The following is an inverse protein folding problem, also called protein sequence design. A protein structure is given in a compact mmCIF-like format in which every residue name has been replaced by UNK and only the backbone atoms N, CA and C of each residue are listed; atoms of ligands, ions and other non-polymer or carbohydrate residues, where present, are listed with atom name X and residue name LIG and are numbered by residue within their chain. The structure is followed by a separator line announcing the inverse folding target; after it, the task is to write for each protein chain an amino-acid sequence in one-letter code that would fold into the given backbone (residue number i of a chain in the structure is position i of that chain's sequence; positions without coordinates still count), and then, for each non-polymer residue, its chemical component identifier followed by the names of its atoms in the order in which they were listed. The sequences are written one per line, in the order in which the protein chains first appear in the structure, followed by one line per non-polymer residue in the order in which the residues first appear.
data_IF_306690936949
#
_entry.id   IF_306690936949
#
_cell.length_a   1.000
_cell.length_b   1.000
_cell.length_c   1.000
_cell.angle_alpha   90.00
_cell.angle_beta   90.00
_cell.angle_gamma   90.00
#
_symmetry.space_group_name_H-M   'P 1'
#
loop_
_entity.id
_entity.type
_entity.pdbx_description
1 polymer ?
#
# COMPACT_ATOMS: atom_id res chain seq x y z
N UNK A 1 30.20 -16.95 -60.59
CA UNK A 1 30.39 -17.25 -59.31
C UNK A 1 29.60 -17.56 -58.45
N UNK A 2 29.31 -18.67 -57.64
CA UNK A 2 28.10 -19.53 -56.77
C UNK A 2 29.31 -20.04 -55.42
N UNK A 3 28.38 -19.73 -54.18
CA UNK A 3 29.12 -20.35 -53.16
C UNK A 3 27.64 -20.31 -52.71
N UNK A 4 26.89 -21.67 -52.44
CA UNK A 4 26.94 -22.63 -51.42
C UNK A 4 26.30 -22.07 -50.13
N UNK A 5 24.89 -22.44 -49.69
CA UNK A 5 23.79 -22.56 -48.34
C UNK A 5 24.37 -23.72 -47.95
N UNK A 6 24.73 -23.62 -46.53
CA UNK A 6 24.92 -24.64 -45.60
C UNK A 6 24.00 -24.56 -45.05
N UNK A 7 23.15 -26.39 -45.53
CA UNK A 7 22.20 -26.67 -44.53
C UNK A 7 22.68 -27.67 -43.03
N UNK A 8 22.22 -27.15 -42.11
CA UNK A 8 22.49 -28.03 -40.68
C UNK A 8 21.27 -29.01 -40.38
N UNK A 9 21.80 -30.61 -40.93
CA UNK A 9 20.95 -31.20 -40.47
C UNK A 9 21.23 -31.85 -38.74
N UNK A 10 19.96 -31.26 -37.88
CA UNK A 10 20.16 -31.45 -36.43
C UNK A 10 19.80 -33.24 -36.25
N UNK A 11 20.65 -34.12 -36.50
CA UNK A 11 20.24 -35.59 -36.05
C UNK A 11 19.69 -35.48 -34.49
N UNK A 12 18.26 -35.75 -34.19
CA UNK A 12 17.93 -36.35 -32.66
C UNK A 12 18.35 -37.73 -32.49
N UNK A 13 18.75 -37.32 -31.10
CA UNK A 13 19.32 -38.66 -30.59
C UNK A 13 17.96 -38.03 -29.46
N UNK A 14 17.64 -39.10 -29.54
CA UNK A 14 16.61 -39.53 -28.21
C UNK A 14 17.38 -40.71 -26.84
N UNK A 15 17.23 -39.88 -26.26
CA UNK A 15 17.86 -40.71 -24.80
C UNK A 15 17.17 -41.05 -23.67
N UNK A 16 16.54 -42.18 -23.03
CA UNK A 16 15.43 -42.77 -22.23
C UNK A 16 15.82 -41.85 -21.10
N UNK A 17 13.91 -42.25 -20.63
CA UNK A 17 13.54 -42.04 -18.91
C UNK A 17 14.80 -42.72 -18.17
N UNK A 18 15.16 -41.77 -17.28
CA UNK A 18 15.06 -42.17 -15.61
C UNK A 18 14.20 -41.63 -15.04
N UNK A 19 13.36 -42.35 -14.37
CA UNK A 19 12.63 -42.40 -13.10
C UNK A 19 13.11 -41.99 -12.01
N UNK A 20 13.46 -40.87 -11.81
CA UNK A 20 13.69 -40.48 -10.35
C UNK A 20 12.27 -39.69 -10.01
N UNK A 21 12.19 -40.27 -8.85
CA UNK A 21 10.73 -39.28 -8.22
C UNK A 21 11.88 -38.57 -6.90
N UNK A 22 12.07 -37.02 -7.40
CA UNK A 22 12.30 -36.11 -6.75
C UNK A 22 11.10 -35.70 -5.94
N UNK A 23 11.51 -35.99 -4.69
CA UNK A 23 10.53 -35.54 -3.71
C UNK A 23 10.74 -33.64 -3.62
N UNK A 24 10.01 -33.61 -4.47
CA UNK A 24 9.68 -32.00 -3.81
C UNK A 24 9.63 -31.56 -2.25
N UNK A 25 10.66 -31.49 -1.85
CA UNK A 25 11.18 -31.14 -0.66
C UNK A 25 10.00 -29.63 -0.67
N UNK A 26 9.03 -29.61 0.07
CA UNK A 26 7.83 -28.66 0.06
C UNK A 26 8.87 -27.99 1.55
N UNK A 27 9.67 -27.46 1.18
CA UNK A 27 10.36 -26.30 2.02
C UNK A 27 9.00 -25.46 2.07
N UNK A 28 7.85 -25.75 2.86
CA UNK A 28 7.26 -24.52 3.46
C UNK A 28 8.16 -23.51 4.64
N UNK A 29 8.85 -22.56 3.49
CA UNK A 29 8.77 -21.45 3.70
C UNK A 29 8.00 -20.87 4.91
N UNK A 30 8.23 -20.95 6.01
CA UNK A 30 7.05 -20.52 7.38
C UNK A 30 7.63 -19.02 6.99
N UNK A 31 7.00 -18.53 6.17
CA UNK A 31 7.35 -16.94 5.95
C UNK A 31 6.21 -16.42 7.71
N UNK A 32 7.15 -16.25 8.29
CA UNK A 32 6.90 -15.54 9.67
C UNK A 32 5.61 -14.60 9.57
N UNK A 33 4.67 -15.25 10.07
CA UNK A 33 3.34 -14.32 10.07
C UNK A 33 3.68 -13.13 10.79
N UNK A 34 3.27 -11.85 10.28
CA UNK A 34 4.12 -10.37 11.19
C UNK A 34 3.21 -10.69 12.58
N UNK A 35 3.66 -10.52 13.56
CA UNK A 35 3.28 -10.23 14.68
C UNK A 35 2.59 -8.62 14.70
N UNK A 36 1.08 -8.45 14.56
CA UNK A 36 0.91 -7.17 14.15
C UNK A 36 1.01 -6.40 15.45
N UNK A 37 0.85 -6.95 16.71
CA UNK A 37 1.12 -5.96 17.77
C UNK A 37 2.19 -5.79 17.85
N UNK A 38 3.52 -6.71 17.96
CA UNK A 38 4.67 -6.40 18.13
C UNK A 38 5.22 -5.06 17.11
N UNK A 39 4.69 -5.23 15.98
CA UNK A 39 5.13 -4.03 15.31
C UNK A 39 4.67 -2.67 15.14
N UNK A 40 3.06 -2.83 15.40
CA UNK A 40 2.57 -1.52 16.06
C UNK A 40 3.44 -0.93 17.00
N UNK A 41 3.45 -1.59 18.00
CA UNK A 41 4.71 -1.01 19.03
C UNK A 41 5.66 -0.96 18.76
N UNK A 42 6.43 -1.42 17.86
CA UNK A 42 7.86 -0.72 17.59
C UNK A 42 7.62 0.56 17.11
N UNK A 43 6.67 0.61 15.86
CA UNK A 43 6.35 1.96 15.54
C UNK A 43 5.96 2.91 16.42
N UNK A 44 4.90 2.97 17.15
CA UNK A 44 4.49 3.44 18.54
C UNK A 44 5.68 3.92 19.09
N UNK A 45 6.42 3.48 19.73
CA UNK A 45 8.29 3.95 20.14
C UNK A 45 8.90 4.73 19.47
N UNK A 46 8.78 4.21 17.97
CA UNK A 46 9.70 5.30 17.18
C UNK A 46 9.68 6.65 17.13
N UNK A 47 10.18 7.36 16.27
CA UNK A 47 10.13 9.00 16.55
C UNK A 47 10.26 8.94 15.08
N UNK A 48 9.15 10.09 14.48
CA UNK A 48 9.86 11.41 13.25
C UNK A 48 9.45 12.62 13.94
N UNK A 49 10.82 13.08 13.55
CA UNK A 49 11.43 14.03 13.41
C UNK A 49 11.46 15.61 13.22
N UNK A 50 11.27 16.45 13.64
CA UNK A 50 11.25 17.84 13.14
C UNK A 50 11.80 18.39 11.67
N UNK A 51 13.42 17.69 11.74
CA UNK A 51 14.10 17.52 11.13
C UNK A 51 13.63 16.19 9.41
N UNK A 52 12.64 15.07 9.80
CA UNK A 52 12.27 14.66 9.27
C UNK A 52 11.28 15.04 8.98
N UNK A 53 10.33 16.12 9.20
CA UNK A 53 9.34 16.83 8.55
C UNK A 53 9.75 17.99 7.67
N UNK A 54 11.08 18.78 7.53
CA UNK A 54 11.52 19.34 6.82
C UNK A 54 12.27 18.65 5.89
N UNK A 55 12.15 17.63 5.44
CA UNK A 55 13.25 16.71 4.82
C UNK A 55 11.66 16.35 3.68
N UNK A 56 10.96 15.90 4.07
CA UNK A 56 9.78 15.82 3.51
C UNK A 56 8.79 16.87 2.98
N UNK A 57 9.06 18.82 3.38
CA UNK A 57 8.05 19.85 3.17
C UNK A 57 9.09 20.15 1.51
N UNK A 58 10.10 19.45 1.52
CA UNK A 58 11.80 20.18 0.24
C UNK A 58 11.59 22.03 -0.05
N UNK A 59 11.38 22.42 1.34
CA UNK A 59 11.35 23.70 0.92
C UNK A 59 12.00 24.59 2.81
N UNK A 60 12.70 24.92 2.75
CA UNK A 60 13.22 26.04 3.81
C UNK A 60 11.45 26.82 4.27
N UNK A 61 11.32 26.04 4.95
CA UNK A 61 10.02 26.40 6.10
C UNK A 61 10.79 26.54 7.39
N UNK A 62 9.56 27.30 8.26
CA UNK A 62 10.06 26.66 9.68
C UNK A 62 9.50 25.87 10.06
N UNK A 63 9.83 25.38 11.35
CA UNK A 63 9.76 24.38 12.00
C UNK A 63 8.07 23.89 12.05
N UNK A 64 7.48 24.92 12.45
CA UNK A 64 5.73 24.87 12.79
C UNK A 64 5.30 24.43 11.49
N UNK A 65 5.62 24.95 10.04
CA UNK A 65 5.04 24.90 9.04
C UNK A 65 5.68 23.22 8.40
N UNK A 66 6.39 23.40 8.48
CA UNK A 66 7.22 21.87 8.48
C UNK A 66 6.25 21.07 9.07
N UNK A 67 6.38 20.93 10.47
CA UNK A 67 5.40 20.08 11.41
C UNK A 67 3.93 20.01 10.49
N UNK A 68 3.23 21.14 10.45
CA UNK A 68 1.96 21.04 9.63
C UNK A 68 1.78 19.98 8.21
N UNK A 69 2.79 20.39 7.56
CA UNK A 69 2.77 19.66 5.85
C UNK A 69 3.33 17.94 6.27
N UNK A 70 4.30 17.78 7.25
CA UNK A 70 5.05 16.99 7.37
C UNK A 70 3.67 15.42 7.99
N UNK A 71 3.49 16.50 9.01
CA UNK A 71 2.39 15.47 9.70
C UNK A 71 1.07 14.76 8.13
N UNK A 72 0.45 15.55 7.73
CA UNK A 72 -0.44 15.31 7.36
C UNK A 72 0.43 14.37 6.13
N UNK A 73 1.52 15.02 5.40
CA UNK A 73 2.07 13.87 4.80
C UNK A 73 2.02 12.30 5.02
N UNK A 74 2.90 12.31 6.12
CA UNK A 74 3.26 10.52 6.70
C UNK A 74 1.36 10.55 6.86
N UNK A 75 0.76 11.14 7.39
CA UNK A 75 -0.75 10.02 7.49
C UNK A 75 -1.23 10.07 6.35
N UNK A 76 -1.27 10.60 5.33
CA UNK A 76 -1.72 9.93 3.43
C UNK A 76 -1.17 9.08 3.12
N UNK A 77 0.44 9.36 3.60
CA UNK A 77 1.30 8.42 3.05
C UNK A 77 1.02 7.25 3.27
N UNK A 78 1.08 6.53 4.74
CA UNK A 78 0.08 5.45 5.28
C UNK A 78 -0.99 5.04 4.34
N UNK A 79 -2.01 5.77 4.67
CA UNK A 79 -3.48 5.34 3.70
C UNK A 79 -3.05 5.13 2.69
N UNK A 80 -2.03 5.93 1.75
CA UNK A 80 -2.12 5.63 0.41
C UNK A 80 -1.17 4.27 -0.16
N UNK A 81 -0.25 4.14 1.24
CA UNK A 81 0.31 2.31 0.86
C UNK A 81 -0.66 1.50 1.25
N UNK A 82 -1.66 1.26 2.15
CA UNK A 82 -2.93 0.75 2.11
C UNK A 82 -3.38 0.13 1.02
N UNK A 83 -4.26 1.93 0.58
CA UNK A 83 -4.96 1.28 -1.14
C UNK A 83 -4.40 1.53 -1.82
N UNK A 84 -2.83 1.51 -2.21
CA UNK A 84 -2.14 0.79 -3.19
C UNK A 84 -2.47 -0.74 -3.09
N UNK A 85 -1.71 -1.57 -1.61
CA UNK A 85 -1.98 -2.84 -1.81
C UNK A 85 -3.29 -3.45 -1.93
N UNK A 86 -4.13 -2.68 -1.03
CA UNK A 86 -5.90 -2.79 -1.48
C UNK A 86 -6.12 -2.96 -2.98
N UNK A 87 -5.81 -2.37 -4.20
CA UNK A 87 -5.94 -2.14 -4.91
C UNK A 87 -5.34 -3.52 -6.00
N UNK A 88 -4.35 -3.84 -5.83
CA UNK A 88 -3.35 -4.80 -5.95
C UNK A 88 -3.86 -5.81 -5.98
N UNK A 89 -4.21 -6.24 -4.48
CA UNK A 89 -5.01 -7.56 -3.79
C UNK A 89 -6.21 -7.71 -4.84
N UNK A 90 -7.06 -6.92 -5.33
CA UNK A 90 -7.95 -7.19 -6.20
C UNK A 90 -8.09 -6.57 -7.04
N UNK A 91 -6.67 -6.79 -8.15
CA UNK A 91 -6.08 -6.79 -9.18
C UNK A 91 -6.49 -5.63 -10.62
N UNK A 92 -7.30 -3.96 -9.14
CA UNK A 92 -7.74 -3.43 -10.05
C UNK A 92 -6.32 -2.28 -10.86
N UNK A 93 -6.48 -1.17 -11.70
CA UNK A 93 -5.72 -0.66 -11.94
C UNK A 93 -5.56 0.47 -10.75
N UNK A 94 -4.60 1.74 -11.49
CA UNK A 94 -3.72 2.58 -10.10
C UNK A 94 -4.83 3.76 -9.49
N UNK A 95 -4.75 4.50 -8.92
CA UNK A 95 -5.87 5.23 -8.06
C UNK A 95 -5.68 6.41 -8.73
N UNK A 96 -6.95 6.69 -9.00
CA UNK A 96 -7.18 7.50 -9.41
C UNK A 96 -6.97 8.94 -9.43
N UNK A 97 -6.88 10.11 -10.09
CA UNK A 97 -6.59 11.49 -9.51
C UNK A 97 -7.13 12.03 -8.74
N UNK A 98 -6.62 12.77 -7.71
CA UNK A 98 -7.75 13.89 -6.52
C UNK A 98 -8.59 14.43 -7.08
N UNK A 99 -9.36 14.18 -6.52
CA UNK A 99 -10.55 15.10 -6.78
C UNK A 99 -11.20 16.44 -5.60
N UNK A 100 -12.30 17.18 -5.97
CA UNK A 100 -12.61 18.19 -5.30
C UNK A 100 -13.68 17.66 -3.99
N UNK A 101 -13.33 18.39 -2.99
CA UNK A 101 -14.24 17.54 -1.86
C UNK A 101 -15.58 17.24 -1.80
N UNK A 102 -16.71 17.69 -2.66
CA UNK A 102 -17.53 17.09 -3.28
C UNK A 102 -17.64 15.69 -3.44
N UNK A 103 -16.81 15.31 -4.24
CA UNK A 103 -16.59 13.87 -4.33
C UNK A 103 -16.65 12.85 -2.89
N UNK A 104 -16.24 13.57 -1.74
CA UNK A 104 -15.80 12.82 -0.85
C UNK A 104 -17.42 12.74 -0.54
N UNK A 105 -18.75 12.94 -0.73
CA UNK A 105 -19.75 12.58 -0.27
C UNK A 105 -19.98 11.04 -0.42
N UNK A 106 -20.89 9.97 0.29
CA UNK A 106 -21.07 8.77 -0.19
C UNK A 106 -21.91 8.51 -1.33
N UNK A 107 -21.52 7.44 -2.05
CA UNK A 107 -22.17 7.64 -3.14
C UNK A 107 -23.98 7.16 -3.07
N UNK A 108 -24.40 7.40 -4.14
CA UNK A 108 -26.05 6.94 -4.16
C UNK A 108 -25.94 5.59 -4.18
N UNK A 109 -27.23 4.98 -3.91
CA UNK A 109 -27.51 3.56 -4.66
C UNK A 109 -27.84 3.66 -6.13
N UNK A 110 -28.05 4.77 -6.78
CA UNK A 110 -28.15 4.75 -8.10
C UNK A 110 -26.61 4.54 -8.85
N UNK A 111 -25.79 5.23 -8.20
CA UNK A 111 -24.54 5.36 -8.66
C UNK A 111 -23.55 3.97 -8.34
N UNK A 112 -23.86 3.27 -7.35
CA UNK A 112 -23.78 2.12 -7.28
C UNK A 112 -23.81 0.96 -8.20
N UNK A 113 -25.59 1.35 -8.44
CA UNK A 113 -26.39 0.19 -9.15
C UNK A 113 -26.19 0.56 -10.54
N UNK A 114 -25.20 1.58 -11.42
CA UNK A 114 -24.93 1.71 -12.40
C UNK A 114 -23.80 1.81 -12.70
N UNK A 115 -22.93 1.34 -12.18
CA UNK A 115 -21.06 0.67 -11.80
C UNK A 115 -21.13 -0.39 -12.74
N UNK A 116 -20.19 -0.21 -14.08
CA UNK A 116 -20.54 -0.94 -14.83
C UNK A 116 -19.49 -2.60 -14.90
N UNK A 117 -18.47 -2.21 -13.51
CA UNK A 117 -17.16 -3.10 -13.24
C UNK A 117 -17.22 -3.05 -11.98
N UNK A 118 -16.65 -4.08 -11.11
CA UNK A 118 -16.16 -4.64 -9.80
C UNK A 118 -15.40 -2.76 -9.04
N UNK A 119 -14.61 -2.22 -10.52
CA UNK A 119 -12.96 -1.70 -10.31
C UNK A 119 -13.83 -0.07 -10.16
N UNK A 120 -15.06 0.39 -11.07
CA UNK A 120 -15.90 1.41 -10.96
C UNK A 120 -16.96 1.80 -9.53
N UNK A 121 -16.92 0.57 -9.53
CA UNK A 121 -18.13 -0.38 -7.92
C UNK A 121 -17.30 0.56 -6.82
N UNK A 122 -15.67 -0.30 -6.97
CA UNK A 122 -14.88 -0.13 -5.50
C UNK A 122 -14.17 1.47 -5.73
N UNK A 123 -14.13 2.08 -6.90
CA UNK A 123 -14.01 3.71 -6.98
C UNK A 123 -14.68 4.65 -6.45
N UNK A 124 -15.92 4.15 -6.50
CA UNK A 124 -17.05 4.83 -5.78
C UNK A 124 -17.23 4.85 -4.11
N UNK A 125 -16.49 4.11 -4.16
CA UNK A 125 -15.86 3.59 -2.13
C UNK A 125 -15.04 3.73 -2.23
N UNK A 126 -14.16 3.84 -2.83
CA UNK A 126 -12.71 3.44 -2.28
C UNK A 126 -12.74 4.48 -0.83
N UNK A 127 -11.91 4.23 0.30
CA UNK A 127 -11.68 5.44 1.07
C UNK A 127 -11.17 6.50 1.23
N UNK A 128 -11.88 7.77 1.22
CA UNK A 128 -11.85 9.00 1.34
C UNK A 128 -11.16 9.53 2.04
N UNK A 129 -10.09 10.88 1.95
CA UNK A 129 -9.44 11.86 2.86
C UNK A 129 -9.58 13.05 2.50
N UNK A 130 -10.17 14.02 3.57
CA UNK A 130 -10.76 15.71 2.97
C UNK A 130 -8.56 16.18 2.93
N UNK A 131 -8.19 14.97 3.43
CA UNK A 131 -6.07 15.87 2.72
C UNK A 131 -5.78 15.13 1.60
N UNK A 132 -6.68 14.03 1.44
CA UNK A 132 -6.15 13.95 -0.29
C UNK A 132 -7.31 14.08 -1.33
N UNK A 133 -7.38 15.38 -1.73
CA UNK A 133 -8.41 15.62 -2.13
C UNK A 133 -7.33 17.34 -2.75
N UNK A 134 -7.94 18.00 -4.03
CA UNK A 134 -7.62 18.61 -4.66
C UNK A 134 -7.88 20.48 -3.43
N UNK A 135 -8.61 20.35 -2.40
CA UNK A 135 -8.95 21.37 -1.64
C UNK A 135 -8.02 21.17 -0.64
N UNK A 136 -6.89 20.39 -0.40
CA UNK A 136 -6.08 20.17 0.98
C UNK A 136 -5.52 21.24 0.91
N UNK A 137 -5.31 21.53 2.11
CA UNK A 137 -4.30 22.17 2.52
C UNK A 137 -3.23 22.66 2.83
N UNK A 138 -2.80 21.48 3.28
CA UNK A 138 -1.54 21.01 3.34
C UNK A 138 -0.71 20.05 2.34
N UNK A 139 -0.88 19.48 1.76
CA UNK A 139 -0.08 18.81 0.97
C UNK A 139 -1.12 18.80 -0.60
N UNK A 140 -0.22 18.53 -1.57
CA UNK A 140 -0.72 17.79 -3.11
C UNK A 140 -0.23 16.37 -3.58
N UNK A 141 -1.25 16.25 -4.28
CA UNK A 141 -1.15 14.88 -4.77
C UNK A 141 0.15 14.22 -5.16
N UNK A 142 1.11 14.94 -6.18
CA UNK A 142 2.31 15.13 -6.33
C UNK A 142 3.15 15.33 -4.95
N UNK A 143 3.05 15.28 -4.12
CA UNK A 143 4.00 15.11 -2.68
C UNK A 143 3.62 14.00 -2.23
N UNK A 144 2.81 13.02 -2.71
CA UNK A 144 2.27 11.50 -1.90
C UNK A 144 3.23 10.45 -2.50
N UNK A 145 4.09 10.50 -3.39
CA UNK A 145 5.24 9.61 -3.87
C UNK A 145 6.54 9.54 -3.34
N UNK A 146 6.58 11.00 -2.81
CA UNK A 146 7.99 11.13 -1.55
C UNK A 146 7.56 10.95 -0.15
N UNK A 147 6.21 11.20 0.37
CA UNK A 147 5.68 10.58 1.62
C UNK A 147 6.04 9.02 1.45
N UNK A 148 5.51 8.75 0.57
CA UNK A 148 5.13 6.87 0.75
C UNK A 148 6.86 6.63 0.38
N UNK A 149 7.39 7.42 0.04
CA UNK A 149 8.98 6.64 -0.48
C UNK A 149 9.96 6.85 0.99
N UNK A 150 8.96 8.14 2.23
CA UNK A 150 10.07 7.98 3.49
C UNK A 150 9.33 7.17 4.33
N UNK A 151 8.18 7.10 3.92
CA UNK A 151 7.34 5.79 4.73
C UNK A 151 8.02 4.30 4.62
N UNK A 152 7.84 4.00 3.38
CA UNK A 152 8.61 2.77 2.78
C UNK A 152 10.19 2.52 3.16
N UNK A 153 10.73 3.44 3.37
CA UNK A 153 12.23 3.50 3.92
C UNK A 153 11.82 3.72 5.51
N UNK A 154 11.39 4.26 6.32
CA UNK A 154 11.21 3.87 7.38
C UNK A 154 10.52 3.52 8.27
N UNK A 155 9.39 2.71 7.67
CA UNK A 155 8.58 1.47 8.23
C UNK A 155 8.29 0.80 7.06
N UNK A 156 8.92 0.16 6.59
CA UNK A 156 9.40 -0.73 5.76
C UNK A 156 8.04 -1.60 6.31
N UNK A 157 7.85 -2.11 7.23
CA UNK A 157 6.41 -3.42 7.29
C UNK A 157 5.36 -2.89 7.76
N UNK A 158 4.94 -1.95 7.27
CA UNK A 158 3.80 -1.10 6.82
C UNK A 158 2.81 -1.61 5.83
N UNK A 159 3.81 -1.36 4.84
CA UNK A 159 3.63 -2.00 3.27
C UNK A 159 3.35 -4.17 3.60
N UNK A 160 4.11 -4.13 4.01
CA UNK A 160 4.29 -5.82 4.42
C UNK A 160 2.60 -6.21 4.84
N UNK A 161 2.76 -5.54 6.06
CA UNK A 161 1.30 -5.58 7.10
C UNK A 161 -0.17 -5.85 6.21
N UNK A 162 -0.12 -4.30 5.18
CA UNK A 162 -1.16 -4.52 4.48
C UNK A 162 -1.64 -5.63 3.91
N UNK A 163 -0.36 -5.71 2.87
CA UNK A 163 0.25 -7.06 1.92
C UNK A 163 -0.93 -8.29 2.53
N UNK A 164 0.39 -8.30 3.69
CA UNK A 164 -0.57 -10.05 4.47
C UNK A 164 -1.82 -10.24 5.17
N UNK A 165 -2.15 -8.74 5.18
CA UNK A 165 -3.76 -8.75 5.67
C UNK A 165 -4.41 -9.42 4.62
N UNK A 166 -4.55 -8.47 3.13
CA UNK A 166 -5.35 -8.45 2.03
C UNK A 166 -4.88 -9.83 1.69
N UNK A 167 -4.10 -10.68 1.25
CA UNK A 167 -3.35 -12.03 1.47
C UNK A 167 -4.37 -12.75 2.14
N UNK A 168 -4.16 -12.86 3.61
CA UNK A 168 -5.32 -14.02 4.31
C UNK A 168 -6.83 -13.29 4.17
N UNK A 169 -6.72 -12.39 3.81
CA UNK A 169 -8.81 -12.23 3.16
C UNK A 169 -9.27 -13.22 2.45
N UNK A 170 -8.00 -12.76 1.48
CA UNK A 170 -8.30 -13.86 -0.06
C UNK A 170 -8.01 -14.92 0.46
N UNK A 171 -7.22 -15.54 0.83
CA UNK A 171 -6.73 -16.62 0.65
C UNK A 171 -7.88 -17.48 2.06
N UNK A 172 -8.38 -16.91 3.35
CA UNK A 172 -9.23 -17.85 3.72
C UNK A 172 -10.72 -17.26 3.45
N UNK A 173 -10.49 -16.99 2.37
CA UNK A 173 -11.96 -16.75 1.45
C UNK A 173 -11.94 -18.00 0.35
N UNK A 174 -11.54 -18.91 0.88
CA UNK A 174 -11.64 -20.24 -0.01
C UNK A 174 -12.80 -20.82 -1.35
N UNK A 175 -13.75 -19.99 -0.79
CA UNK A 175 -14.86 -19.29 -2.54
C UNK A 175 -14.91 -18.25 -2.75
N UNK A 176 -14.51 -16.98 -2.20
CA UNK A 176 -14.94 -15.72 -2.53
C UNK A 176 -14.51 -15.42 -4.02
N UNK A 177 -15.95 -15.46 -4.92
CA UNK A 177 -16.48 -14.91 -5.74
C UNK A 177 -16.27 -13.90 -5.58
N UNK A 178 -15.01 -12.78 -6.41
CA UNK A 178 -14.53 -11.27 -6.86
C UNK A 178 -15.98 -10.75 -7.22
N UNK A 179 -16.93 -10.64 -6.21
CA UNK A 179 -18.55 -9.81 -6.15
C UNK A 179 -18.40 -8.52 -5.15
N UNK A 180 -19.13 -8.08 -5.15
CA UNK A 180 -19.49 -6.38 -5.27
C UNK A 180 -19.08 -6.24 -3.21
N UNK A 181 -20.05 -7.57 -2.48
CA UNK A 181 -19.67 -8.09 -0.78
C UNK A 181 -18.08 -8.04 -0.87
N UNK A 182 -17.33 -9.05 -1.46
CA UNK A 182 -15.93 -8.63 -1.55
C UNK A 182 -15.19 -7.89 -1.50
N UNK A 183 -15.51 -7.02 -2.82
CA UNK A 183 -15.24 -5.79 -2.40
C UNK A 183 -15.63 -4.99 -1.14
N UNK A 184 -16.42 -5.11 -0.49
CA UNK A 184 -16.82 -3.95 0.88
C UNK A 184 -16.18 -4.75 1.61
N UNK A 185 -16.03 -5.96 1.71
CA UNK A 185 -14.94 -6.69 3.05
C UNK A 185 -13.64 -5.95 2.93
N UNK A 186 -13.39 -6.12 1.35
CA UNK A 186 -11.70 -5.60 1.71
C UNK A 186 -11.84 -4.28 2.23
N UNK A 187 -12.65 -3.58 1.65
CA UNK A 187 -12.85 -1.99 2.55
C UNK A 187 -12.31 -1.59 3.56
N UNK A 188 -13.79 -2.78 4.44
CA UNK A 188 -13.75 -2.85 6.09
C UNK A 188 -12.33 -3.15 6.43
N UNK A 189 -11.72 -3.94 6.17
CA UNK A 189 -10.48 -4.62 6.68
C UNK A 189 -9.00 -3.53 6.27
N UNK A 190 -8.99 -2.60 5.38
CA UNK A 190 -8.34 -1.65 5.34
C UNK A 190 -8.55 -0.69 6.29
N UNK A 191 -9.97 -0.20 5.97
CA UNK A 191 -10.09 0.64 7.37
C UNK A 191 -9.83 0.68 8.61
N UNK A 192 -9.97 -0.77 8.87
CA UNK A 192 -9.34 -1.61 10.26
C UNK A 192 -8.04 -1.46 10.04
N UNK A 193 -7.52 -1.94 9.74
CA UNK A 193 -6.03 -1.39 9.30
C UNK A 193 -5.25 -0.87 9.09
N UNK A 194 -5.63 0.58 8.60
CA UNK A 194 -5.65 1.82 8.35
C UNK A 194 -5.13 2.62 10.06
N UNK A 195 -6.81 2.35 10.22
CA UNK A 195 -6.44 2.90 11.71
C UNK A 195 -5.77 2.48 12.55
N UNK A 196 -5.74 1.46 12.79
CA UNK A 196 -4.49 0.96 13.76
C UNK A 196 -3.08 1.56 13.49
N UNK A 197 -2.79 1.76 12.23
CA UNK A 197 -1.13 1.61 12.01
C UNK A 197 -1.34 3.46 12.20
N UNK A 198 -2.17 4.52 11.75
CA UNK A 198 -2.08 5.37 12.28
C UNK A 198 -2.03 5.86 13.45
N UNK A 199 -3.28 4.76 14.52
CA UNK A 199 -2.79 5.41 15.76
C UNK A 199 -1.49 4.73 16.51
N UNK A 200 -0.97 4.53 15.81
CA UNK A 200 0.48 3.76 16.31
C UNK A 200 1.59 4.98 15.56
N UNK A 201 1.44 5.61 14.44
CA UNK A 201 2.23 6.31 13.79
C UNK A 201 1.71 7.98 14.54
N UNK A 202 0.84 7.57 15.19
CA UNK A 202 0.33 9.35 15.89
C UNK A 202 0.99 9.63 17.38
N UNK A 203 1.61 8.10 17.52
CA UNK A 203 2.45 8.39 18.62
C UNK A 203 4.00 8.55 18.53
N UNK A 204 4.06 7.99 17.79
CA UNK A 204 5.68 8.32 16.76
C UNK A 204 5.80 9.72 16.42
N UNK A 205 4.31 10.59 15.78
CA UNK A 205 4.37 12.27 15.88
C UNK A 205 4.46 13.04 16.85
N UNK A 206 3.62 12.46 17.90
CA UNK A 206 3.57 13.24 18.99
C UNK A 206 4.27 13.08 20.50
N UNK A 207 4.91 12.10 20.14
CA UNK A 207 6.13 11.89 21.40
C UNK A 207 7.06 12.64 21.62
N UNK A 208 6.62 13.21 23.47
CA UNK A 208 7.23 14.40 23.89
C UNK A 208 8.94 14.41 23.99
N UNK A 209 8.95 12.82 23.73
CA UNK A 209 10.61 12.62 23.93
C UNK A 209 11.49 13.01 22.82
N UNK A 210 10.53 12.61 21.71
CA UNK A 210 11.69 12.40 20.19
C UNK A 210 11.27 13.84 19.54
N UNK A 211 10.34 14.99 20.67
CA UNK A 211 10.17 16.40 20.11
C UNK A 211 11.20 17.13 20.60
N UNK A 212 11.54 16.99 22.04
CA UNK A 212 12.56 17.61 23.08
C UNK A 212 14.03 17.34 22.32
N UNK A 213 14.17 16.34 21.89
CA UNK A 213 15.62 15.44 21.11
C UNK A 213 15.83 16.33 19.67
N UNK A 214 14.50 16.87 19.39
CA UNK A 214 14.56 17.46 17.77
C UNK A 214 15.22 18.88 17.97
N UNK A 215 15.10 19.51 19.56
CA UNK A 215 15.47 21.41 19.46
C UNK A 215 16.97 20.90 19.57
N UNK A 216 17.56 21.86 18.87
CA UNK A 216 19.51 22.37 19.15
C UNK A 216 19.26 22.87 20.56
#
# INVERSE_FOLDING_TARGET
MGTITTLIICLSLASSLNAGITRRSSNATSVSEIDMDTELEKISKSCITISDYKLLTNNDVTWFIASMIGRALVEESVSTIGLLELRGALHFGPMTPWRDRNFLRPPTEQELGSASSLEQYYELKEPKSITRSLDSLMIMEKDIPRGVAFMDGRFPVIRKMFREKFEKVMINGEKMVMDRKAVDRMIEEYQAMDKKIRDAIEKAKDSYECVVQSYP
#
